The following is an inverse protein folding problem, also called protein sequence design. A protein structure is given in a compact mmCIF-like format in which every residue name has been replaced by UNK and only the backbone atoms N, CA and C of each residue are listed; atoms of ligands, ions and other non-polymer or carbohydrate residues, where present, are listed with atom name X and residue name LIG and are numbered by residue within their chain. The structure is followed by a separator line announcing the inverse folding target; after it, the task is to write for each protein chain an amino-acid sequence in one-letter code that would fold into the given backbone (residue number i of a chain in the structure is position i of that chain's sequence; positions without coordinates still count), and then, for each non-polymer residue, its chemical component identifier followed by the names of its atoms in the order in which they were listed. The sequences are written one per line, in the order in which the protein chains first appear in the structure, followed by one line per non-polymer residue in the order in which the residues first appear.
data_IF_330360024441
#
_entry.id   IF_330360024441
#
_cell.length_a   1.000
_cell.length_b   1.000
_cell.length_c   1.000
_cell.angle_alpha   90.00
_cell.angle_beta   90.00
_cell.angle_gamma   90.00
#
_symmetry.space_group_name_H-M   'P 1'
#
loop_
_entity.id
_entity.type
_entity.pdbx_description
1 polymer ?
#
# COMPACT_ATOMS: atom_id res chain seq x y z
N UNK A 1 7.69 -31.51 -33.54
CA UNK A 1 7.97 -32.42 -32.02
C UNK A 1 7.54 -30.91 -30.49
N UNK A 2 6.34 -31.62 -30.38
CA UNK A 2 6.38 -30.67 -29.08
C UNK A 2 6.97 -30.99 -28.37
N UNK A 3 7.22 -30.17 -27.29
CA UNK A 3 7.95 -30.63 -25.93
C UNK A 3 6.64 -29.49 -24.95
N UNK A 4 6.19 -30.22 -24.97
CA UNK A 4 5.04 -29.81 -23.81
C UNK A 4 5.93 -29.12 -22.11
N UNK A 5 5.32 -28.24 -21.74
CA UNK A 5 5.44 -27.67 -20.62
C UNK A 5 4.48 -28.88 -19.89
N UNK A 6 5.18 -29.31 -19.16
CA UNK A 6 4.75 -30.22 -18.04
C UNK A 6 3.88 -29.31 -16.98
N UNK A 7 2.61 -29.54 -16.56
CA UNK A 7 1.79 -29.16 -15.12
C UNK A 7 1.91 -29.59 -13.89
N UNK A 8 3.50 -28.80 -13.84
CA UNK A 8 3.75 -29.08 -12.50
C UNK A 8 4.19 -27.51 -11.63
N UNK A 9 3.87 -26.41 -12.20
CA UNK A 9 4.25 -24.65 -11.22
C UNK A 9 2.56 -24.30 -10.95
N UNK A 10 1.29 -24.65 -11.39
CA UNK A 10 -0.04 -25.00 -11.29
C UNK A 10 -0.72 -25.34 -9.73
N UNK A 11 0.03 -25.23 -8.60
CA UNK A 11 -0.33 -26.05 -8.07
C UNK A 11 0.48 -25.86 -6.64
N UNK A 12 1.03 -24.97 -6.10
CA UNK A 12 1.42 -24.25 -4.82
C UNK A 12 0.47 -23.33 -4.02
N UNK A 13 -1.05 -23.97 -4.39
CA UNK A 13 -1.55 -23.52 -3.10
C UNK A 13 -1.12 -23.96 -1.56
N UNK A 14 0.05 -22.67 -1.37
CA UNK A 14 0.75 -23.36 0.24
C UNK A 14 -0.60 -23.49 1.17
N UNK A 15 -0.83 -24.73 1.83
CA UNK A 15 -0.61 -24.85 3.05
C UNK A 15 0.17 -24.57 3.96
N UNK A 16 0.59 -23.74 3.70
CA UNK A 16 0.80 -22.97 5.30
C UNK A 16 0.08 -22.77 5.98
N UNK A 17 0.06 -24.05 6.96
CA UNK A 17 -0.53 -24.25 8.38
C UNK A 17 -0.12 -22.74 8.99
N UNK A 18 -1.37 -21.83 8.87
CA UNK A 18 -1.63 -20.45 9.29
C UNK A 18 -1.42 -20.99 10.89
N UNK A 19 -0.38 -20.74 11.65
CA UNK A 19 0.16 -21.07 13.22
C UNK A 19 -0.70 -19.95 13.58
N UNK A 20 -1.50 -20.17 14.56
CA UNK A 20 -3.10 -19.12 14.78
C UNK A 20 -1.35 -18.13 15.99
N UNK A 21 -2.15 -16.75 15.40
CA UNK A 21 -1.75 -15.97 16.18
C UNK A 21 -1.85 -15.64 17.84
N UNK A 22 -1.03 -16.36 18.97
CA UNK A 22 -1.70 -16.42 20.24
C UNK A 22 -0.46 -15.25 20.69
N UNK A 23 -2.10 -14.91 21.32
CA UNK A 23 -1.40 -13.88 22.76
C UNK A 23 0.36 -14.28 23.52
N UNK A 24 0.98 -15.16 23.42
CA UNK A 24 2.41 -15.30 23.93
C UNK A 24 2.83 -15.00 22.55
N UNK A 25 2.86 -15.70 21.65
CA UNK A 25 3.48 -15.35 19.91
C UNK A 25 3.62 -13.67 20.45
N UNK A 26 2.42 -12.80 20.43
CA UNK A 26 2.52 -11.33 20.18
C UNK A 26 3.45 -10.73 21.27
N UNK A 27 3.29 -11.19 22.79
CA UNK A 27 4.05 -11.26 23.68
C UNK A 27 5.85 -10.78 23.29
N UNK A 28 6.51 -12.52 23.16
CA UNK A 28 7.40 -12.61 22.60
C UNK A 28 7.81 -11.17 21.53
N UNK A 29 6.85 -11.57 20.34
CA UNK A 29 7.16 -10.33 19.27
C UNK A 29 7.41 -8.84 19.84
N UNK A 30 6.41 -8.69 20.73
CA UNK A 30 6.80 -7.30 21.24
C UNK A 30 7.60 -6.89 22.39
N UNK A 31 7.95 -8.06 22.87
CA UNK A 31 9.11 -7.91 23.92
C UNK A 31 10.45 -7.52 23.24
N UNK A 32 10.92 -8.77 22.22
CA UNK A 32 11.79 -9.25 21.28
C UNK A 32 12.53 -8.84 20.54
N UNK A 33 11.37 -7.96 19.36
CA UNK A 33 11.61 -7.99 18.16
C UNK A 33 10.65 -6.67 17.20
N UNK A 34 9.42 -6.08 18.13
CA UNK A 34 8.87 -5.02 17.97
C UNK A 34 9.88 -3.94 17.47
N UNK A 35 10.00 -3.09 16.80
CA UNK A 35 11.00 -2.03 16.59
C UNK A 35 10.59 -1.06 17.77
N UNK A 36 10.39 -0.84 18.77
CA UNK A 36 9.78 0.29 19.21
C UNK A 36 10.77 1.55 19.87
N UNK A 37 11.78 1.21 19.64
CA UNK A 37 12.84 2.76 19.41
C UNK A 37 13.00 3.58 18.11
N UNK A 38 13.30 2.75 17.34
CA UNK A 38 12.88 3.47 15.85
C UNK A 38 11.75 3.67 15.14
N UNK A 39 10.68 2.92 16.24
CA UNK A 39 8.94 3.66 15.82
C UNK A 39 8.74 4.79 16.41
N UNK A 40 8.88 4.70 17.51
CA UNK A 40 8.62 6.04 18.52
C UNK A 40 9.55 7.46 18.06
N UNK A 41 11.24 7.03 17.22
CA UNK A 41 11.68 7.79 16.46
C UNK A 41 11.28 8.27 15.24
N UNK A 42 10.43 7.65 14.81
CA UNK A 42 9.24 7.80 13.55
C UNK A 42 8.11 9.10 13.81
N UNK A 43 8.04 8.34 14.65
CA UNK A 43 6.63 9.10 15.26
C UNK A 43 6.86 10.53 15.40
N UNK A 44 8.00 10.38 16.18
CA UNK A 44 8.21 12.11 17.18
C UNK A 44 9.22 13.01 16.20
N UNK A 45 9.71 12.61 14.95
CA UNK A 45 10.06 13.73 14.63
C UNK A 45 11.13 14.54 14.92
N UNK A 46 11.74 13.54 15.98
CA UNK A 46 12.81 14.79 16.45
C UNK A 46 12.38 16.13 17.70
N UNK A 47 10.69 16.13 17.30
CA UNK A 47 10.26 17.31 18.05
C UNK A 47 10.30 17.07 19.92
N UNK A 48 10.58 16.14 20.28
CA UNK A 48 10.88 15.77 21.78
C UNK A 48 12.31 15.82 22.16
N UNK A 49 13.31 15.66 21.03
CA UNK A 49 14.57 15.82 21.75
C UNK A 49 15.15 17.46 21.73
N UNK A 50 16.28 17.46 21.90
CA UNK A 50 17.16 18.40 22.08
C UNK A 50 16.61 19.29 20.84
N UNK A 51 16.54 20.73 21.01
CA UNK A 51 16.44 21.53 19.70
C UNK A 51 14.61 21.33 19.18
N UNK A 52 14.23 20.34 19.63
CA UNK A 52 12.57 20.08 19.05
C UNK A 52 11.87 21.53 19.19
N UNK A 53 10.91 21.60 18.46
CA UNK A 53 10.04 22.80 18.57
C UNK A 53 8.71 22.95 19.28
N UNK A 54 8.44 21.78 20.19
CA UNK A 54 7.51 21.38 21.03
C UNK A 54 7.66 22.19 22.81
N UNK A 55 6.90 22.87 22.93
CA UNK A 55 7.32 23.00 23.98
C UNK A 55 7.04 22.47 25.21
N UNK A 56 8.02 22.48 26.28
CA UNK A 56 7.76 21.11 27.23
C UNK A 56 6.31 20.82 28.19
N UNK A 57 5.65 22.26 28.29
CA UNK A 57 4.36 22.85 28.99
C UNK A 57 3.26 21.69 27.85
N UNK A 58 3.74 21.60 26.68
CA UNK A 58 2.34 20.68 26.18
C UNK A 58 2.68 19.28 26.07
N UNK A 59 4.06 18.46 26.91
CA UNK A 59 4.00 17.17 27.23
C UNK A 59 4.86 16.45 25.82
N UNK A 60 5.08 16.84 24.94
CA UNK A 60 5.99 16.10 24.03
C UNK A 60 4.72 16.02 22.71
N UNK A 61 5.19 16.15 21.48
CA UNK A 61 5.07 15.95 19.96
C UNK A 61 4.26 14.07 20.13
N UNK A 62 4.99 13.06 21.08
CA UNK A 62 4.51 12.09 20.42
C UNK A 62 3.39 11.07 21.92
N UNK A 63 3.24 12.21 22.93
CA UNK A 63 2.41 12.49 23.78
C UNK A 63 1.23 12.74 23.51
N UNK A 64 1.13 14.02 22.48
CA UNK A 64 -0.11 13.92 21.48
C UNK A 64 -0.04 13.19 20.11
N UNK A 65 0.28 12.22 20.47
CA UNK A 65 0.00 11.34 18.91
C UNK A 65 -1.40 10.59 19.66
N UNK A 66 -2.21 10.01 18.85
CA UNK A 66 -2.88 9.15 18.70
C UNK A 66 -2.37 7.99 18.50
N UNK A 67 -2.76 6.77 19.28
CA UNK A 67 -2.73 4.86 19.27
C UNK A 67 -3.79 4.78 19.10
N UNK A 68 -4.36 3.73 18.73
CA UNK A 68 -5.77 2.67 18.61
C UNK A 68 -4.86 1.68 19.50
N UNK A 69 -5.26 0.78 20.33
CA UNK A 69 -4.79 -0.80 20.34
C UNK A 69 -6.24 -1.17 20.31
N UNK A 70 -6.42 -2.60 18.89
CA UNK A 70 -7.06 -3.53 19.12
C UNK A 70 -6.81 -4.68 19.70
N UNK A 71 -7.65 -5.18 21.49
CA UNK A 71 -7.63 -6.09 22.11
C UNK A 71 -8.51 -7.85 21.71
N UNK A 72 -7.87 -9.06 22.25
CA UNK A 72 -8.56 -9.88 21.99
C UNK A 72 -10.59 -9.96 22.55
N UNK A 73 -11.40 -10.41 21.48
CA UNK A 73 -12.71 -9.67 21.48
C UNK A 73 -12.95 -8.96 20.51
N UNK A 74 -11.96 -8.14 19.61
CA UNK A 74 -12.32 -7.25 18.71
C UNK A 74 -12.55 -5.18 19.52
N UNK A 75 -12.24 -5.68 20.74
CA UNK A 75 -11.84 -4.85 21.71
C UNK A 75 -11.31 -3.64 21.44
N UNK A 76 -12.06 -2.22 21.27
CA UNK A 76 -11.51 -1.04 20.44
C UNK A 76 -10.67 0.07 21.45
N UNK A 77 -9.51 0.46 21.96
CA UNK A 77 -9.29 1.35 22.90
C UNK A 77 -8.94 2.45 21.87
N UNK A 78 -9.26 2.96 21.56
CA UNK A 78 -9.12 4.66 21.52
C UNK A 78 -8.36 5.64 22.00
N UNK A 79 -7.48 6.83 21.50
CA UNK A 79 -6.71 7.67 22.60
C UNK A 79 -6.26 7.57 23.49
N UNK A 80 -5.21 6.79 23.22
CA UNK A 80 -4.01 5.94 23.69
C UNK A 80 -2.88 6.99 23.34
N UNK A 81 -2.16 7.74 24.12
CA UNK A 81 -1.10 8.17 23.90
C UNK A 81 0.31 8.12 24.72
N UNK A 82 1.73 8.07 24.61
CA UNK A 82 2.62 7.87 25.32
C UNK A 82 3.98 9.22 25.35
N UNK A 83 4.23 9.11 26.16
CA UNK A 83 5.52 9.98 26.81
C UNK A 83 7.02 9.43 25.68
N UNK A 84 7.18 8.34 25.36
CA UNK A 84 8.27 7.78 24.90
C UNK A 84 8.44 6.25 24.91
N UNK A 85 9.36 6.10 24.11
CA UNK A 85 9.65 4.45 23.87
C UNK A 85 8.81 3.26 25.25
N UNK A 86 9.82 3.99 26.24
CA UNK A 86 9.51 3.18 27.43
C UNK A 86 8.02 3.04 27.64
N UNK A 87 6.93 4.00 27.52
CA UNK A 87 5.73 3.92 27.92
C UNK A 87 5.16 2.96 26.85
N UNK A 88 5.33 3.19 25.86
CA UNK A 88 4.71 2.64 24.49
C UNK A 88 5.22 1.06 24.88
N UNK A 89 6.32 1.02 25.10
CA UNK A 89 6.60 -0.81 25.15
C UNK A 89 6.30 -1.21 26.06
N UNK A 90 5.98 -0.61 27.03
CA UNK A 90 5.20 -0.94 29.10
C UNK A 90 3.53 -1.83 28.53
N UNK A 91 3.04 -0.50 27.65
CA UNK A 91 1.61 -0.21 27.20
C UNK A 91 1.59 -1.95 26.10
N UNK A 92 2.46 -2.14 25.16
CA UNK A 92 1.97 -3.35 24.69
C UNK A 92 2.43 -4.34 25.44
N UNK A 93 3.61 -4.66 25.84
CA UNK A 93 3.43 -5.66 27.01
C UNK A 93 2.48 -6.34 28.15
N UNK A 94 1.67 -4.92 28.51
CA UNK A 94 0.78 -5.26 29.33
C UNK A 94 -0.47 -5.64 28.38
N UNK A 95 -1.14 -4.77 27.63
CA UNK A 95 -2.12 -5.00 26.66
C UNK A 95 -2.03 -6.06 25.78
N UNK A 96 -0.98 -6.55 25.08
CA UNK A 96 -0.81 -7.49 23.39
C UNK A 96 -1.75 -7.28 23.01
N UNK A 97 -1.93 -6.16 22.66
CA UNK A 97 -2.88 -5.81 20.77
C UNK A 97 -2.48 -6.78 20.15
N UNK A 98 -4.07 -7.01 19.13
CA UNK A 98 -3.69 -7.76 18.11
C UNK A 98 -3.40 -6.71 16.68
N UNK A 99 -3.99 -5.30 16.99
CA UNK A 99 -3.51 -3.97 15.98
C UNK A 99 -3.37 -3.49 16.74
N UNK A 100 -2.12 -2.10 16.11
CA UNK A 100 -2.00 -1.00 16.58
C UNK A 100 -2.58 -0.19 15.52
N UNK A 101 -3.37 0.98 15.51
CA UNK A 101 -3.51 1.79 14.97
C UNK A 101 -3.00 3.32 14.95
N UNK A 102 -2.26 4.10 14.35
CA UNK A 102 -1.66 5.49 14.29
C UNK A 102 -2.21 6.15 14.14
N UNK A 103 -2.94 7.61 14.73
CA UNK A 103 -3.51 8.40 14.69
C UNK A 103 -2.89 10.49 14.02
N UNK A 104 -3.76 11.08 14.04
CA UNK A 104 -2.85 12.33 14.53
C UNK A 104 -2.40 12.85 15.61
N UNK A 105 -1.45 13.85 15.60
CA UNK A 105 -0.88 14.53 16.67
C UNK A 105 -2.26 15.71 17.12
N UNK A 106 -2.54 15.93 18.03
CA UNK A 106 -3.74 16.70 18.39
C UNK A 106 -3.04 17.79 18.98
N UNK A 107 -3.81 18.94 19.33
CA UNK A 107 -3.31 19.95 20.30
C UNK A 107 -3.25 19.81 21.77
N UNK A 108 -3.79 18.53 22.07
CA UNK A 108 -3.70 18.08 23.65
C UNK A 108 -3.74 16.79 23.60
N UNK A 109 -3.01 16.32 24.82
CA UNK A 109 -2.99 14.97 24.83
C UNK A 109 -4.15 13.91 24.55
N UNK A 110 -4.29 13.06 23.53
CA UNK A 110 -5.60 12.17 22.94
C UNK A 110 -6.07 11.71 24.67
N UNK A 111 -5.31 11.20 25.73
CA UNK A 111 -5.53 10.40 26.82
C UNK A 111 -6.37 11.58 28.05
N UNK A 112 -6.16 12.85 27.35
CA UNK A 112 -6.91 14.01 28.17
C UNK A 112 -8.39 14.35 27.20
N UNK A 113 -8.51 13.51 26.29
CA UNK A 113 -9.18 14.32 25.75
C UNK A 113 -10.81 14.74 26.65
N UNK A 114 -11.51 13.88 27.18
CA UNK A 114 -12.68 13.86 28.30
C UNK A 114 -13.07 15.49 29.10
N UNK A 115 -11.29 15.93 29.49
CA UNK A 115 -11.28 17.05 30.08
C UNK A 115 -11.74 17.98 29.18
N UNK A 116 -11.31 17.90 28.13
CA UNK A 116 -11.53 19.44 26.95
C UNK A 116 -12.56 19.66 26.07
N UNK A 117 -13.73 18.32 26.09
CA UNK A 117 -14.46 18.17 25.39
C UNK A 117 -14.29 17.92 24.01
N UNK A 118 -15.33 17.43 23.14
CA UNK A 118 -15.22 16.91 21.67
C UNK A 118 -15.83 18.39 20.97
N UNK A 119 -16.41 19.54 22.11
CA UNK A 119 -17.24 20.59 20.92
C UNK A 119 -16.20 22.15 21.85
N UNK A 120 -15.53 22.81 21.40
CA UNK A 120 -14.92 23.41 21.57
C UNK A 120 -15.69 24.53 22.63
N UNK A 121 -15.34 24.49 24.02
CA UNK A 121 -15.47 25.78 24.75
C UNK A 121 -14.39 26.85 24.50
N UNK A 122 -14.57 28.20 24.58
CA UNK A 122 -13.67 29.37 24.02
C UNK A 122 -12.47 29.64 23.92
N UNK A 123 -11.59 28.26 23.91
CA UNK A 123 -10.26 27.66 23.83
C UNK A 123 -10.23 26.53 22.85
N UNK A 124 -11.08 26.42 21.87
CA UNK A 124 -10.66 25.47 20.40
C UNK A 124 -11.12 24.47 20.67
N UNK A 125 -11.50 23.49 21.68
CA UNK A 125 -11.78 22.05 21.69
C UNK A 125 -10.07 21.04 21.43
N UNK A 126 -10.74 20.00 21.11
CA UNK A 126 -9.97 18.48 21.15
C UNK A 126 -9.82 18.47 19.10
N UNK A 127 -8.32 19.00 18.59
CA UNK A 127 -8.34 19.18 17.45
C UNK A 127 -6.95 18.68 16.84
N UNK A 128 -6.82 17.71 15.92
CA UNK A 128 -6.16 17.26 14.96
C UNK A 128 -4.89 18.38 14.54
N UNK A 129 -3.64 18.25 14.54
CA UNK A 129 -3.11 19.55 13.88
C UNK A 129 -2.00 18.86 13.07
N UNK A 130 -1.32 17.08 13.17
CA UNK A 130 -0.60 17.12 11.77
C UNK A 130 -0.97 15.33 12.19
N UNK A 131 -1.11 14.78 10.67
CA UNK A 131 -0.44 13.70 10.60
C UNK A 131 0.13 13.15 9.31
N UNK A 132 0.42 12.35 9.16
CA UNK A 132 1.40 11.63 7.93
C UNK A 132 0.08 11.83 6.74
N UNK A 133 0.27 12.19 5.88
CA UNK A 133 -0.04 11.88 4.20
C UNK A 133 -0.79 10.42 3.75
N UNK A 134 -1.44 9.72 4.00
CA UNK A 134 -1.47 8.42 3.57
C UNK A 134 -2.43 7.45 2.51
N UNK A 135 -2.29 6.80 2.02
CA UNK A 135 -3.12 5.78 0.91
C UNK A 135 -2.90 4.61 1.27
N UNK A 136 -4.09 4.49 1.11
CA UNK A 136 -4.37 2.56 1.04
C UNK A 136 -4.76 1.84 -0.13
N UNK A 137 -4.32 1.07 -0.54
CA UNK A 137 -4.69 0.15 -1.82
C UNK A 137 -4.67 -1.32 -1.62
N UNK A 138 -5.95 -1.59 -1.87
CA UNK A 138 -6.15 -3.22 -1.12
C UNK A 138 -6.79 -3.40 -2.31
N UNK A 139 -6.45 -5.21 -2.50
CA UNK A 139 -6.54 -5.98 -3.48
C UNK A 139 -7.76 -6.12 -4.12
N UNK A 140 -8.63 -6.15 -3.05
CA UNK A 140 -10.71 -6.41 -3.18
C UNK A 140 -11.03 -5.66 -4.03
N UNK A 141 -10.53 -4.38 -4.48
CA UNK A 141 -11.19 -3.23 -5.19
C UNK A 141 -10.53 -3.81 -6.59
N UNK A 142 -9.62 -4.93 -7.04
CA UNK A 142 -9.71 -5.30 -8.37
C UNK A 142 -10.12 -5.86 -8.83
N UNK A 143 -11.49 -6.90 -8.14
CA UNK A 143 -11.79 -8.42 -8.54
C UNK A 143 -12.94 -8.19 -9.53
N UNK A 144 -12.88 -6.98 -10.13
CA UNK A 144 -13.54 -7.25 -11.45
C UNK A 144 -12.32 -6.95 -12.59
N UNK A 145 -11.29 -7.19 -12.33
CA UNK A 145 -10.57 -7.07 -13.32
C UNK A 145 -9.24 -8.17 -12.93
N UNK A 146 -9.54 -9.12 -11.78
CA UNK A 146 -8.27 -10.08 -11.58
C UNK A 146 -9.17 -11.45 -11.64
N UNK A 147 -8.39 -12.28 -11.98
CA UNK A 147 -8.92 -13.51 -12.37
C UNK A 147 -8.13 -14.75 -11.67
N UNK A 148 -7.23 -14.24 -11.26
CA UNK A 148 -6.05 -15.50 -10.21
C UNK A 148 -6.56 -15.56 -8.82
N UNK A 149 -7.15 -14.80 -8.39
CA UNK A 149 -7.36 -14.76 -7.03
C UNK A 149 -9.49 -13.91 -6.72
N UNK A 150 -9.62 -14.53 -5.73
CA UNK A 150 -10.69 -13.24 -5.18
C UNK A 150 -10.90 -12.71 -3.36
N UNK A 151 -11.23 -12.02 -3.47
CA UNK A 151 -11.37 -11.16 -2.00
C UNK A 151 -10.14 -11.15 -1.75
N UNK A 152 -10.06 -11.93 -0.49
CA UNK A 152 -9.15 -10.99 0.54
C UNK A 152 -7.52 -12.34 0.10
N UNK A 153 -8.00 -13.33 -1.06
CA UNK A 153 -6.01 -14.13 -1.26
C UNK A 153 -5.58 -13.26 -2.37
N UNK A 154 -4.59 -13.44 -2.43
CA UNK A 154 -3.44 -13.30 -3.60
C UNK A 154 -2.31 -14.07 -3.67
N UNK A 155 -1.99 -14.01 -5.08
CA UNK A 155 -0.91 -14.29 -5.02
C UNK A 155 0.11 -13.68 -5.97
N UNK A 156 1.40 -14.06 -6.76
CA UNK A 156 2.59 -12.96 -7.81
C UNK A 156 1.85 -12.45 -8.40
N UNK A 157 0.99 -13.22 -9.19
CA UNK A 157 0.13 -12.24 -10.85
C UNK A 157 -0.41 -11.24 -10.63
N UNK A 158 -1.16 -11.23 -9.36
CA UNK A 158 -2.33 -10.08 -8.82
C UNK A 158 -1.15 -8.81 -8.11
N UNK A 159 -0.31 -9.89 -7.24
CA UNK A 159 0.34 -8.80 -6.76
C UNK A 159 1.31 -7.54 -8.16
N UNK A 160 1.43 -7.70 -9.18
CA UNK A 160 1.16 -6.96 -10.48
C UNK A 160 0.19 -5.59 -10.38
N UNK A 161 -0.55 -5.75 -10.01
CA UNK A 161 -1.89 -4.26 -9.36
C UNK A 161 -0.76 -3.47 -8.43
N UNK A 162 -0.31 -4.26 -7.07
CA UNK A 162 -0.24 -3.60 -6.04
C UNK A 162 1.24 -2.78 -6.88
N UNK A 163 2.32 -3.68 -7.28
CA UNK A 163 3.56 -2.78 -8.05
C UNK A 163 3.09 -2.01 -8.78
N UNK A 164 2.48 -2.03 -9.89
CA UNK A 164 2.20 -0.52 -10.32
C UNK A 164 1.57 0.66 -10.01
N UNK A 165 0.47 0.35 -8.69
CA UNK A 165 -0.02 1.11 -7.60
C UNK A 165 1.31 1.90 -6.89
N UNK A 166 1.78 1.42 -6.69
CA UNK A 166 3.23 1.53 -5.65
C UNK A 166 4.14 2.50 -6.45
N UNK A 167 4.30 2.17 -8.11
CA UNK A 167 5.03 3.00 -9.07
C UNK A 167 4.35 3.93 -9.43
N UNK A 168 3.54 4.23 -9.47
CA UNK A 168 2.52 5.08 -10.14
C UNK A 168 2.66 6.61 -8.51
N UNK A 169 1.87 6.19 -7.34
CA UNK A 169 2.10 6.47 -6.50
C UNK A 169 3.10 7.42 -6.30
N UNK A 170 4.29 6.36 -5.92
CA UNK A 170 5.76 7.07 -5.65
C UNK A 170 6.33 8.26 -6.85
N UNK A 171 6.17 7.70 -8.26
CA UNK A 171 6.10 8.52 -8.99
C UNK A 171 5.74 9.95 -8.98
N UNK A 172 4.48 10.26 -8.66
CA UNK A 172 3.44 11.27 -8.56
C UNK A 172 3.73 12.36 -7.24
N UNK A 173 3.81 11.37 -6.31
CA UNK A 173 4.28 11.86 -4.83
C UNK A 173 5.58 12.95 -5.21
N UNK A 174 6.49 11.99 -5.49
CA UNK A 174 8.22 12.59 -5.76
C UNK A 174 8.01 13.59 -6.53
N UNK A 175 7.66 13.44 -8.08
CA UNK A 175 7.83 14.02 -8.84
C UNK A 175 7.28 15.30 -8.92
N UNK A 176 5.60 15.29 -8.88
CA UNK A 176 4.73 16.16 -9.05
C UNK A 176 4.97 17.22 -7.23
N UNK A 177 4.82 16.06 -6.26
CA UNK A 177 4.47 17.12 -5.13
C UNK A 177 5.78 17.58 -4.54
N UNK A 178 7.23 17.21 -5.05
CA UNK A 178 8.19 16.90 -4.30
C UNK A 178 8.53 16.37 -2.76
N UNK A 179 7.47 15.34 -2.16
CA UNK A 179 7.69 14.46 -1.04
C UNK A 179 8.77 13.98 -1.47
N UNK A 180 9.69 14.07 -0.27
CA UNK A 180 10.76 13.18 0.03
C UNK A 180 10.60 11.74 0.74
N UNK A 181 9.91 11.65 1.92
CA UNK A 181 10.07 10.65 2.85
C UNK A 181 8.49 10.04 2.85
N UNK A 182 9.09 8.84 1.99
CA UNK A 182 8.13 7.79 1.21
C UNK A 182 8.14 6.80 2.00
N UNK A 183 7.02 6.10 3.00
CA UNK A 183 7.33 4.66 3.57
C UNK A 183 5.98 4.15 2.76
N UNK A 184 6.04 2.99 1.80
CA UNK A 184 5.47 2.14 1.39
C UNK A 184 5.73 0.65 2.15
N UNK A 185 3.94 0.10 2.95
CA UNK A 185 4.36 -1.00 4.08
C UNK A 185 3.28 -1.97 3.86
N UNK A 186 3.52 -3.20 3.58
CA UNK A 186 2.43 -4.25 2.94
C UNK A 186 1.81 -4.06 4.36
N UNK A 187 0.58 -4.33 3.76
CA UNK A 187 -0.39 -4.47 5.20
C UNK A 187 -0.65 -5.95 5.86
N UNK A 188 0.15 -6.69 5.76
CA UNK A 188 0.27 -8.17 5.71
C UNK A 188 -0.66 -9.28 5.75
N UNK A 189 -1.35 -8.76 4.17
CA UNK A 189 -2.43 -9.82 3.78
C UNK A 189 -2.50 -9.47 2.16
N UNK A 190 -2.61 -8.23 2.06
CA UNK A 190 -2.92 -7.93 0.57
C UNK A 190 -2.85 -6.93 0.17
N UNK A 191 -2.49 -5.95 0.47
CA UNK A 191 -2.83 -4.66 -0.01
C UNK A 191 -1.12 -3.95 0.38
N UNK A 192 -1.01 -2.46 0.50
CA UNK A 192 0.04 -1.72 0.57
C UNK A 192 -0.48 -0.47 1.33
N UNK A 193 0.12 0.29 2.65
CA UNK A 193 0.00 1.38 3.09
C UNK A 193 1.09 2.43 2.31
N UNK A 194 0.85 3.47 2.14
CA UNK A 194 1.87 4.57 1.92
C UNK A 194 2.02 5.50 2.94
N UNK A 195 2.98 5.82 3.36
CA UNK A 195 3.22 6.84 4.96
C UNK A 195 3.95 7.90 4.39
N UNK A 196 3.49 9.12 3.34
CA UNK A 196 4.16 10.69 3.27
C UNK A 196 4.61 11.36 4.44
N UNK A 197 5.67 11.12 5.17
CA UNK A 197 6.75 11.87 6.12
C UNK A 197 7.14 13.05 6.50
N UNK A 198 6.85 13.56 5.33
CA UNK A 198 7.59 15.27 5.13
C UNK A 198 6.70 16.23 5.97
N UNK A 199 7.38 17.21 6.48
CA UNK A 199 6.67 18.34 7.63
C UNK A 199 5.96 18.90 6.83
N UNK A 200 5.59 19.29 5.38
CA UNK A 200 4.82 19.57 5.16
C UNK A 200 3.54 18.68 4.45
N UNK A 201 3.88 17.41 4.40
CA UNK A 201 2.94 16.47 4.06
C UNK A 201 2.05 16.71 5.55
N UNK A 202 2.58 15.97 6.52
CA UNK A 202 1.93 15.97 7.67
C UNK A 202 0.87 17.32 8.25
N UNK A 203 1.30 18.51 7.99
CA UNK A 203 0.47 19.62 8.16
C UNK A 203 -0.90 20.08 7.24
N UNK A 204 -0.62 19.21 6.39
CA UNK A 204 -1.82 19.34 4.98
C UNK A 204 -3.50 19.49 5.77
N UNK A 205 -4.23 20.34 5.19
CA UNK A 205 -5.75 20.68 5.70
C UNK A 205 -6.07 19.28 5.20
N UNK A 206 -7.28 18.95 5.88
CA UNK A 206 -8.17 17.91 4.91
C UNK A 206 -8.77 18.60 3.42
N UNK A 207 -8.81 19.74 3.18
CA UNK A 207 -8.97 20.20 2.01
C UNK A 207 -7.75 20.07 0.76
N UNK A 208 -6.30 20.02 1.58
CA UNK A 208 -5.15 19.86 0.52
C UNK A 208 -5.23 18.47 0.17
N UNK A 209 -5.39 17.48 1.68
CA UNK A 209 -5.12 16.15 1.50
C UNK A 209 -6.28 16.04 0.27
N UNK A 210 -7.16 15.97 0.33
CA UNK A 210 -8.63 15.66 -0.44
C UNK A 210 -7.99 15.98 -1.96
N UNK A 211 -7.62 17.05 -2.44
CA UNK A 211 -6.93 17.24 -3.49
C UNK A 211 -5.49 16.77 -4.01
N UNK A 212 -4.71 16.20 -3.12
CA UNK A 212 -3.85 15.63 -3.05
C UNK A 212 -4.31 14.19 -3.88
N UNK A 213 -5.53 13.40 -2.74
CA UNK A 213 -6.15 12.42 -3.34
C UNK A 213 -6.99 12.19 -4.60
N UNK A 214 -7.08 13.25 -5.04
CA UNK A 214 -8.22 13.33 -5.97
C UNK A 214 -7.68 13.87 -7.04
N UNK A 215 -6.17 14.38 -7.29
CA UNK A 215 -5.34 14.30 -8.02
C UNK A 215 -4.94 12.98 -8.64
N UNK A 216 -4.39 12.11 -7.70
CA UNK A 216 -4.35 10.56 -7.90
C UNK A 216 -5.28 9.98 -8.32
N UNK A 217 -6.71 9.90 -8.00
CA UNK A 217 -7.69 9.36 -8.19
C UNK A 217 -8.08 9.73 -9.80
N UNK A 218 -7.55 8.92 -10.43
CA UNK A 218 -8.20 8.31 -11.91
C UNK A 218 -9.90 7.61 -11.96
N UNK A 219 -10.06 6.99 -11.40
CA UNK A 219 -10.67 5.70 -12.06
C UNK A 219 -12.08 6.32 -10.24
N UNK A 220 -13.38 6.24 -11.05
CA UNK A 220 -14.12 6.44 -10.06
C UNK A 220 -15.05 5.50 -10.66
N UNK A 221 -15.49 4.30 -9.63
CA UNK A 221 -16.13 2.69 -9.80
C UNK A 221 -15.90 1.86 -10.72
N UNK A 222 -14.51 1.96 -10.72
CA UNK A 222 -13.80 1.19 -11.88
C UNK A 222 -13.43 1.45 -13.29
N UNK A 223 -13.86 2.74 -13.52
CA UNK A 223 -14.11 3.45 -15.32
C UNK A 223 -13.86 4.89 -14.50
N UNK A 224 -12.81 4.87 -16.26
CA UNK A 224 -12.21 6.06 -16.10
C UNK A 224 -13.14 7.19 -16.83
N UNK A 225 -13.21 8.68 -16.37
CA UNK A 225 -14.05 9.46 -17.19
C UNK A 225 -13.27 10.52 -18.22
N UNK A 226 -13.74 9.99 -19.44
CA UNK A 226 -13.44 11.23 -20.13
C UNK A 226 -11.84 11.62 -20.59
N UNK A 227 -10.69 11.21 -20.24
CA UNK A 227 -9.44 11.70 -20.96
C UNK A 227 -9.68 12.37 -21.84
N UNK A 228 -8.85 13.66 -22.11
CA UNK A 228 -8.69 14.50 -23.34
C UNK A 228 -8.51 13.83 -24.13
N UNK A 229 -9.02 13.70 -25.79
CA UNK A 229 -8.35 12.92 -26.94
C UNK A 229 -7.40 13.11 -27.47
N UNK A 230 -7.03 14.82 -27.50
CA UNK A 230 -5.37 14.74 -28.00
C UNK A 230 -4.48 14.67 -26.56
N UNK A 231 -3.24 13.47 -26.94
CA UNK A 231 -2.47 13.43 -25.93
C UNK A 231 -1.77 14.75 -25.67
N UNK A 232 -1.09 15.43 -26.45
CA UNK A 232 -0.42 16.94 -26.10
C UNK A 232 -1.56 17.24 -25.14
N UNK A 233 -2.73 17.43 -24.83
CA UNK A 233 -3.24 18.23 -23.94
C UNK A 233 -3.90 17.31 -22.43
N UNK A 234 -3.53 15.99 -22.66
CA UNK A 234 -3.68 15.03 -21.18
C UNK A 234 -2.43 15.44 -20.22
N UNK A 235 -3.20 15.68 -18.90
CA UNK A 235 -2.25 16.03 -17.93
C UNK A 235 -0.95 15.32 -17.68
N UNK A 236 0.18 15.58 -17.27
CA UNK A 236 1.83 14.66 -17.50
C UNK A 236 1.48 13.84 -16.47
N UNK A 237 0.39 13.73 -15.33
CA UNK A 237 0.64 12.57 -14.41
C UNK A 237 -0.53 11.52 -15.36
N UNK A 238 -1.57 11.87 -16.23
CA UNK A 238 -2.44 10.98 -16.96
C UNK A 238 -1.69 10.31 -17.69
N UNK A 239 -0.69 11.24 -18.38
CA UNK A 239 -0.17 10.24 -19.67
C UNK A 239 1.34 9.25 -18.74
N UNK A 240 1.75 10.05 -18.04
CA UNK A 240 2.81 9.22 -17.26
C UNK A 240 2.37 7.85 -16.87
N UNK A 241 1.39 8.19 -15.98
CA UNK A 241 0.05 6.96 -15.66
C UNK A 241 -0.30 5.88 -16.62
N UNK A 242 -0.78 6.19 -17.29
CA UNK A 242 -0.83 5.38 -18.67
C UNK A 242 0.60 4.50 -19.16
N UNK A 243 1.35 5.21 -19.44
CA UNK A 243 2.84 4.43 -20.09
C UNK A 243 2.83 3.35 -18.75
N UNK A 244 3.21 3.95 -17.57
CA UNK A 244 3.18 2.57 -16.51
C UNK A 244 2.41 1.50 -16.50
N UNK A 245 1.09 1.76 -16.71
CA UNK A 245 0.04 1.24 -16.89
C UNK A 245 0.35 0.00 -18.29
N UNK A 246 0.11 0.52 -19.45
CA UNK A 246 1.03 -0.21 -20.27
C UNK A 246 2.18 -0.87 -20.15
N UNK A 247 2.95 -0.83 -19.38
CA UNK A 247 4.18 -1.41 -18.92
C UNK A 247 3.81 -2.74 -18.23
N UNK A 248 3.14 -2.40 -17.09
CA UNK A 248 2.72 -3.60 -16.15
C UNK A 248 1.70 -4.30 -16.48
N UNK A 249 0.70 -4.16 -17.74
CA UNK A 249 -0.09 -4.24 -18.57
C UNK A 249 0.56 -5.75 -19.22
N UNK A 250 1.63 -5.56 -20.18
CA UNK A 250 2.21 -5.74 -21.40
C UNK A 250 3.70 -6.66 -20.79
N UNK A 251 3.92 -6.40 -19.56
CA UNK A 251 5.56 -7.27 -18.94
C UNK A 251 4.86 -8.37 -19.11
N UNK A 252 6.43 -9.39 -19.58
CA UNK A 252 6.83 -10.62 -19.90
C UNK A 252 6.53 -11.60 -18.27
N UNK A 253 5.76 -13.05 -18.66
CA UNK A 253 5.92 -14.03 -17.39
C UNK A 253 4.82 -13.67 -16.88
N UNK A 254 5.06 -12.16 -15.95
CA UNK A 254 3.76 -11.58 -14.88
C UNK A 254 3.07 -10.59 -15.21
N UNK A 255 2.96 -10.12 -16.30
CA UNK A 255 2.31 -8.88 -16.96
C UNK A 255 0.83 -9.18 -16.86
N UNK A 256 0.06 -8.24 -16.47
CA UNK A 256 -1.51 -8.11 -15.99
C UNK A 256 -1.87 -8.70 -16.77
N UNK A 257 -1.78 -8.35 -18.17
CA UNK A 257 -2.86 -9.31 -19.50
C UNK A 257 -2.84 -10.71 -19.67
N UNK A 258 -1.75 -11.15 -19.71
CA UNK A 258 -1.04 -12.88 -19.57
C UNK A 258 -1.44 -13.41 -17.68
N UNK A 259 -1.09 -12.67 -17.29
CA UNK A 259 -1.07 -13.24 -15.90
C UNK A 259 -2.25 -13.42 -15.40
N UNK A 260 -3.55 -12.59 -15.41
CA UNK A 260 -4.95 -12.53 -15.09
C UNK A 260 -5.58 -12.97 -15.84
N UNK A 261 -4.60 -13.00 -17.71
CA UNK A 261 -6.18 -13.68 -18.64
C UNK A 261 -6.84 -12.78 -18.77
N UNK A 262 -6.48 -11.70 -18.61
CA UNK A 262 -7.81 -10.69 -18.57
C UNK A 262 -8.57 -10.51 -19.89
N UNK A 263 -8.18 -11.04 -21.17
CA UNK A 263 -9.27 -10.93 -22.66
C UNK A 263 -8.99 -12.39 -23.08
N UNK A 264 -8.25 -13.48 -22.47
CA UNK A 264 -8.32 -15.13 -23.10
C UNK A 264 -9.64 -15.67 -23.77
N UNK A 265 -9.92 -15.86 -25.11
CA UNK A 265 -10.82 -16.55 -25.84
C UNK A 265 -10.81 -17.78 -26.07
N UNK A 266 -11.42 -18.25 -26.32
CA UNK A 266 -13.07 -18.09 -26.16
C UNK A 266 -13.30 -18.69 -24.66
N UNK A 267 -14.03 -17.41 -24.03
CA UNK A 267 -14.35 -17.42 -22.76
C UNK A 267 -13.57 -18.43 -21.36
N UNK A 268 -12.76 -17.96 -20.85
CA UNK A 268 -12.66 -19.13 -19.73
C UNK A 268 -13.52 -19.35 -18.90
N UNK A 269 -13.62 -20.59 -18.39
CA UNK A 269 -14.75 -20.58 -17.65
C UNK A 269 -13.78 -19.93 -16.11
N UNK A 270 -14.17 -18.92 -15.42
CA UNK A 270 -13.58 -18.39 -14.17
C UNK A 270 -13.12 -17.21 -14.49
N UNK A 271 -13.44 -16.75 -16.11
CA UNK A 271 -12.38 -15.27 -16.04
C UNK A 271 -14.12 -14.56 -16.09
N UNK A 272 -13.95 -13.04 -15.69
CA UNK A 272 -15.03 -12.55 -15.96
C UNK A 272 -15.71 -11.93 -17.25
N UNK A 273 -16.58 -12.79 -17.65
CA UNK A 273 -17.66 -12.24 -18.88
C UNK A 273 -17.73 -11.17 -18.70
N UNK A 274 -17.74 -9.99 -18.11
CA UNK A 274 -17.64 -8.44 -18.24
C UNK A 274 -16.56 -8.13 -19.52
N UNK A 275 -15.45 -8.49 -19.09
CA UNK A 275 -14.34 -7.53 -19.02
C UNK A 275 -13.84 -7.99 -20.37
N UNK A 276 -13.81 -8.73 -21.25
CA UNK A 276 -13.15 -9.32 -22.48
C UNK A 276 -14.31 -8.55 -23.48
N UNK A 277 -15.88 -8.92 -23.24
CA UNK A 277 -16.48 -8.26 -23.86
C UNK A 277 -16.94 -6.97 -23.53
N UNK A 278 -16.61 -6.27 -22.78
CA UNK A 278 -16.69 -5.08 -22.36
C UNK A 278 -15.72 -4.17 -23.50
N UNK A 279 -14.50 -4.67 -23.36
CA UNK A 279 -13.26 -4.43 -24.27
C UNK A 279 -13.91 -4.53 -25.53
N UNK A 280 -14.11 -5.41 -26.01
CA UNK A 280 -14.45 -5.94 -27.27
C UNK A 280 -15.58 -4.70 -27.75
N UNK A 281 -16.80 -4.57 -27.26
CA UNK A 281 -17.95 -3.71 -27.02
C UNK A 281 -16.98 -2.15 -27.11
N UNK A 282 -16.22 -2.18 -26.51
CA UNK A 282 -15.86 -0.51 -26.57
C UNK A 282 -15.07 -0.45 -27.79
N UNK A 283 -13.48 -1.30 -28.33
CA UNK A 283 -12.96 -0.89 -29.54
C UNK A 283 -14.12 -1.21 -30.80
N UNK A 284 -15.01 -2.09 -31.07
CA UNK A 284 -15.70 -2.66 -31.98
C UNK A 284 -17.20 -1.98 -31.54
N UNK A 285 -17.62 -0.99 -31.79
CA UNK A 285 -18.98 -0.65 -31.57
C UNK A 285 -20.33 -1.44 -31.83
N UNK A 286 -20.93 -1.09 -31.20
CA UNK A 286 -22.49 -2.01 -32.09
C UNK A 286 -22.78 -1.54 -33.60
N UNK A 287 -22.71 -0.11 -33.76
CA UNK A 287 -22.42 0.55 -35.22
C UNK A 287 -21.64 -0.44 -36.42
N UNK A 288 -20.04 -0.84 -35.82
CA UNK A 288 -19.76 -1.05 -36.81
C UNK A 288 -20.20 -2.94 -37.35
N UNK A 289 -20.98 -3.73 -37.99
CA UNK A 289 -21.39 -5.06 -38.06
C UNK A 289 -20.51 -5.75 -38.69
N UNK A 290 -19.44 -5.40 -39.68
CA UNK A 290 -18.43 -5.71 -40.08
C UNK A 290 -17.48 -6.52 -38.80
N UNK A 291 -16.72 -5.24 -38.45
CA UNK A 291 -16.05 -5.92 -37.31
C UNK A 291 -16.45 -6.58 -35.70
N UNK A 292 -17.92 -6.45 -36.12
CA UNK A 292 -18.25 -7.65 -35.17
C UNK A 292 -18.83 -9.12 -35.50
N UNK A 293 -18.70 -9.16 -36.67
CA UNK A 293 -18.42 -10.64 -37.28
C UNK A 293 -17.02 -11.03 -37.14
N UNK A 294 -15.98 -10.20 -37.74
CA UNK A 294 -14.49 -10.52 -37.40
C UNK A 294 -14.40 -10.84 -36.17
N UNK A 295 -14.77 -10.21 -35.48
CA UNK A 295 -14.85 -9.98 -33.75
C UNK A 295 -15.15 -11.60 -33.10
N UNK A 296 -16.45 -11.85 -33.71
CA UNK A 296 -16.91 -13.08 -33.62
C UNK A 296 -16.40 -14.57 -34.25
N UNK A 297 -16.05 -13.95 -35.55
CA UNK A 297 -15.23 -14.99 -35.83
C UNK A 297 -13.54 -15.46 -35.31
N UNK A 298 -12.73 -14.45 -35.07
CA UNK A 298 -11.65 -14.23 -33.86
C UNK A 298 -11.67 -14.62 -32.84
N UNK A 299 -12.80 -14.54 -32.09
CA UNK A 299 -13.09 -14.82 -30.71
C UNK A 299 -13.63 -16.42 -30.56
N UNK A 300 -13.90 -17.08 -31.66
CA UNK A 300 -14.75 -18.24 -31.70
C UNK A 300 -13.58 -19.57 -31.44
N UNK A 301 -12.29 -19.07 -31.53
CA UNK A 301 -10.80 -19.95 -31.22
C UNK A 301 -10.15 -19.61 -30.17
N UNK A 302 -9.43 -20.12 -29.00
CA UNK A 302 -8.35 -20.48 -28.41
C UNK A 302 -7.38 -19.34 -29.06
N UNK A 303 -7.40 -18.14 -27.96
CA UNK A 303 -7.03 -17.34 -28.29
C UNK A 303 -6.49 -16.42 -27.14
N UNK A 304 -4.84 -16.58 -26.82
CA UNK A 304 -4.38 -15.62 -25.38
C UNK A 304 -4.56 -14.17 -25.40
N UNK A 305 -4.19 -14.12 -24.35
CA UNK A 305 -5.17 -12.45 -23.71
C UNK A 305 -4.16 -11.26 -24.30
N UNK A 306 -2.95 -11.91 -24.65
CA UNK A 306 -2.16 -10.76 -25.75
C UNK A 306 -2.47 -10.94 -27.19
N UNK A 307 -2.60 -12.28 -27.70
CA UNK A 307 -3.12 -12.24 -29.26
C UNK A 307 -4.46 -11.41 -29.25
N UNK A 308 -5.24 -11.96 -27.77
CA UNK A 308 -6.38 -11.07 -28.51
C UNK A 308 -6.28 -9.11 -28.37
N UNK A 309 -5.27 -8.67 -27.32
CA UNK A 309 -4.72 -7.23 -27.18
C UNK A 309 -4.20 -6.63 -28.47
N UNK A 310 -3.41 -7.40 -28.93
CA UNK A 310 -2.63 -7.14 -30.44
C UNK A 310 -3.73 -7.55 -31.46
N UNK A 311 -4.87 -7.83 -31.71
CA UNK A 311 -5.92 -8.05 -32.65
C UNK A 311 -6.64 -6.44 -32.44
N UNK A 312 -7.56 -6.55 -30.83
CA UNK A 312 -7.64 -5.35 -30.99
C UNK A 312 -7.58 -4.40 -30.85
N UNK A 313 -5.93 -3.69 -30.72
CA UNK A 313 -5.19 -2.67 -30.84
C UNK A 313 -4.76 -2.30 -32.54
N UNK A 314 -4.49 -3.11 -33.17
CA UNK A 314 -4.71 -2.97 -35.08
C UNK A 314 -5.61 -2.89 -35.33
N UNK A 315 -7.32 -2.74 -35.04
CA UNK A 315 -8.25 -2.67 -35.40
C UNK A 315 -8.87 -1.03 -34.58
N UNK A 316 -8.10 -0.63 -33.54
CA UNK A 316 -8.66 0.43 -33.03
C UNK A 316 -8.01 1.51 -33.41
N UNK A 317 -8.41 2.85 -34.31
CA UNK A 317 -8.19 4.18 -34.79
C UNK A 317 -8.18 4.62 -33.94
N UNK A 318 -8.76 4.63 -32.53
CA UNK A 318 -8.54 5.62 -31.58
C UNK A 318 -8.09 5.54 -30.24
N UNK A 319 -6.83 5.65 -30.35
CA UNK A 319 -5.70 5.82 -29.41
C UNK A 319 -5.99 6.13 -28.27
N UNK A 320 -6.87 6.73 -27.43
CA UNK A 320 -7.56 7.54 -26.67
C UNK A 320 -8.80 6.71 -26.08
N UNK A 321 -9.37 5.80 -26.50
CA UNK A 321 -9.98 4.66 -26.04
C UNK A 321 -9.11 3.22 -25.94
N UNK A 322 -7.66 2.83 -26.79
CA UNK A 322 -6.94 2.27 -25.79
C UNK A 322 -6.31 2.32 -24.84
N UNK A 323 -6.38 4.06 -24.20
CA UNK A 323 -5.08 4.66 -23.06
C UNK A 323 -6.47 4.41 -21.83
N UNK A 324 -7.64 4.72 -22.07
CA UNK A 324 -8.77 4.38 -20.91
C UNK A 324 -9.15 2.99 -20.42
N UNK A 325 -9.00 1.77 -21.37
CA UNK A 325 -8.57 0.68 -21.64
C UNK A 325 -7.77 -0.42 -20.73
N UNK A 326 -6.61 0.63 -21.16
CA UNK A 326 -5.48 -0.05 -19.83
C UNK A 326 -5.40 0.76 -18.36
N UNK A 327 -5.95 2.10 -18.31
CA UNK A 327 -6.36 2.28 -17.17
C UNK A 327 -7.02 1.86 -16.71
N UNK A 328 -8.31 1.71 -17.03
CA UNK A 328 -9.38 0.93 -16.05
C UNK A 328 -8.80 -0.67 -15.89
N UNK A 329 -7.59 -1.02 -16.60
CA UNK A 329 -7.51 -2.81 -16.15
C UNK A 329 -6.02 -2.72 -15.87
N UNK A 330 -5.53 -1.69 -15.08
CA UNK A 330 -4.29 -1.66 -14.66
C UNK A 330 -3.98 -0.30 -13.36
N UNK A 331 -4.99 0.56 -13.42
CA UNK A 331 -4.98 2.07 -12.93
C UNK A 331 -4.95 1.90 -11.36
N UNK A 332 -3.93 2.58 -10.28
CA UNK A 332 -4.76 2.17 -9.01
C UNK A 332 -6.08 2.49 -8.69
N UNK A 333 -6.67 1.66 -7.55
CA UNK A 333 -7.89 1.92 -6.68
C UNK A 333 -7.52 2.09 -5.43
N UNK A 334 -7.59 3.57 -5.12
CA UNK A 334 -7.38 4.20 -3.98
C UNK A 334 -8.75 4.37 -2.73
N UNK A 335 -8.95 3.92 -1.91
CA UNK A 335 -9.07 3.84 -0.42
C UNK A 335 -9.05 5.47 -0.43
N UNK A 336 -10.34 6.11 -1.04
CA UNK A 336 -9.74 7.39 -0.96
C UNK A 336 -9.94 8.10 0.30
N UNK A 337 -10.91 7.43 0.95
CA UNK A 337 -11.15 8.31 2.66
C UNK A 337 -10.28 8.20 3.60
N UNK A 338 -9.75 7.43 3.01
CA UNK A 338 -8.44 6.87 4.49
C UNK A 338 -7.71 8.03 4.30
N UNK A 339 -7.68 9.10 2.78
CA UNK A 339 -6.44 9.95 2.57
C UNK A 339 -6.62 10.83 2.72
N UNK A 340 -8.64 11.32 2.72
CA UNK A 340 -8.91 12.64 3.25
C UNK A 340 -8.86 13.51 4.43
N UNK A 341 -9.42 12.52 5.48
CA UNK A 341 -9.40 13.25 6.74
C UNK A 341 -8.07 12.58 7.66
N UNK A 342 -7.41 13.91 8.32
CA UNK A 342 -6.91 14.16 9.29
C UNK A 342 -6.30 13.07 10.17
N UNK A 343 -7.69 12.59 11.05
CA UNK A 343 -8.12 12.21 11.81
C UNK A 343 -8.49 10.20 11.57
N UNK A 344 -8.10 10.05 10.34
CA UNK A 344 -8.12 8.48 10.25
C UNK A 344 -7.24 7.73 10.78
N UNK A 345 -7.62 6.70 11.28
CA UNK A 345 -6.38 5.97 12.12
C UNK A 345 -5.69 4.94 10.69
N UNK A 346 -4.76 4.91 10.79
CA UNK A 346 -4.34 3.66 9.87
C UNK A 346 -3.42 2.93 10.32
N UNK A 347 -3.00 1.34 10.13
CA UNK A 347 -2.24 0.12 11.13
C UNK A 347 -1.01 0.66 10.71
N UNK A 348 -0.03 0.55 11.93
CA UNK A 348 0.97 0.57 11.99
C UNK A 348 2.06 -0.24 11.25
N UNK A 349 2.94 0.20 10.83
CA UNK A 349 4.39 -0.52 10.26
C UNK A 349 4.45 -1.69 11.15
N UNK A 350 5.21 -2.92 10.87
CA UNK A 350 5.50 -3.79 11.84
C UNK A 350 4.13 -4.23 13.10
N UNK A 351 2.93 -4.28 12.29
CA UNK A 351 2.29 -4.79 13.04
C UNK A 351 2.13 -6.33 12.59
N UNK A 352 1.74 -7.06 13.68
CA UNK A 352 1.47 -8.82 12.98
C UNK A 352 0.04 -8.88 12.34
N UNK A 353 -0.39 -9.53 11.24
CA UNK A 353 -1.65 -9.53 10.74
C UNK A 353 -2.55 -10.83 11.11
N UNK A 354 -3.59 -10.51 12.06
CA UNK A 354 -4.14 -11.68 13.01
C UNK A 354 -4.13 -13.05 12.38
N UNK A 355 -4.77 -12.85 10.96
CA UNK A 355 -5.42 -14.09 10.22
C UNK A 355 -4.57 -14.32 9.63
N UNK A 356 -3.06 -13.49 9.02
CA UNK A 356 -2.04 -14.47 8.19
C UNK A 356 -0.35 -14.76 9.25
N UNK A 357 -0.63 -14.13 10.36
CA UNK A 357 0.79 -14.16 11.47
C UNK A 357 2.17 -13.31 10.24
N UNK A 358 1.42 -12.74 9.18
CA UNK A 358 2.61 -12.16 8.80
C UNK A 358 2.85 -10.13 9.22
N UNK A 359 4.33 -10.30 9.26
CA UNK A 359 4.76 -9.24 9.91
C UNK A 359 4.17 -7.74 8.71
N UNK A 360 4.02 -6.87 9.05
CA UNK A 360 3.46 -5.57 7.91
C UNK A 360 4.68 -4.71 7.77
N UNK A 361 5.68 -5.07 7.21
CA UNK A 361 6.68 -4.76 6.67
C UNK A 361 6.87 -3.94 5.59
N UNK A 362 8.01 -2.92 5.56
CA UNK A 362 8.42 -1.74 4.26
C UNK A 362 8.44 -2.41 3.49
N UNK A 363 8.06 -2.19 2.05
CA UNK A 363 8.31 -2.44 0.41
C UNK A 363 9.83 -1.77 0.41
N UNK A 364 10.78 -2.36 0.79
CA UNK A 364 12.07 -2.04 0.41
C UNK A 364 12.60 -1.23 -0.82
N UNK A 365 12.30 -2.02 -2.00
CA UNK A 365 12.55 -1.67 -3.78
C UNK A 365 11.16 -0.93 -4.37
N UNK A 366 11.42 -0.15 -3.80
CA UNK A 366 10.36 0.75 -4.85
C UNK A 366 10.04 1.30 -6.14
N UNK A 367 11.29 1.08 -6.74
CA UNK A 367 11.77 1.17 -8.15
C UNK A 367 11.75 0.16 -8.42
N UNK A 368 11.32 -1.39 -8.26
CA UNK A 368 11.05 -2.11 -8.61
C UNK A 368 10.11 -3.27 -7.77
N UNK A 369 8.76 -2.86 -7.35
CA UNK A 369 7.71 -3.31 -6.37
C UNK A 369 7.00 -4.68 -6.97
N UNK A 370 7.48 -5.07 -8.05
CA UNK A 370 7.25 -6.27 -8.76
C UNK A 370 8.36 -7.69 -7.91
N UNK A 371 9.39 -7.04 -7.43
CA UNK A 371 10.58 -7.90 -6.85
C UNK A 371 9.82 -8.41 -5.64
N UNK A 372 9.13 -7.27 -4.64
CA UNK A 372 8.31 -8.09 -3.39
C UNK A 372 7.32 -9.26 -3.65
N UNK A 373 7.10 -10.38 -2.97
CA UNK A 373 6.47 -11.26 -2.76
C UNK A 373 5.92 -11.42 -1.46
N UNK A 374 5.06 -11.22 -1.71
CA UNK A 374 4.20 -11.20 0.01
C UNK A 374 3.82 -12.70 0.69
N UNK A 375 4.32 -13.72 -0.13
CA UNK A 375 3.88 -15.04 0.28
C UNK A 375 5.57 -15.33 1.33
N UNK A 376 6.75 -14.95 1.25
CA UNK A 376 8.04 -14.47 1.03
C UNK A 376 8.04 -13.77 2.70
N UNK A 377 7.07 -13.15 3.05
CA UNK A 377 6.88 -11.93 3.86
C UNK A 377 7.34 -12.79 5.31
N UNK A 378 7.90 -12.76 6.69
CA UNK A 378 7.67 -13.61 8.13
C UNK A 378 6.92 -13.56 8.67
N UNK A 379 6.33 -14.77 9.32
CA UNK A 379 5.60 -14.53 10.37
C UNK A 379 5.98 -15.06 11.36
N UNK A 380 5.14 -14.43 12.85
CA UNK A 380 5.66 -14.43 14.21
C UNK A 380 6.08 -15.75 14.42
N UNK A 381 5.35 -16.83 13.78
CA UNK A 381 5.31 -18.00 14.22
C UNK A 381 7.21 -18.57 13.90
N UNK A 382 7.68 -18.41 12.47
CA UNK A 382 8.28 -18.20 12.00
C UNK A 382 9.95 -17.31 12.76
N UNK A 383 9.54 -16.61 12.95
CA UNK A 383 10.17 -15.02 14.13
C UNK A 383 10.75 -15.88 15.36
N UNK A 384 9.74 -16.68 15.74
CA UNK A 384 10.10 -16.86 17.32
C UNK A 384 10.33 -18.59 16.93
N UNK A 385 10.27 -18.99 15.95
CA UNK A 385 11.18 -20.11 15.74
C UNK A 385 12.96 -20.18 15.48
N UNK A 386 13.03 -18.66 14.67
CA UNK A 386 14.33 -18.38 14.08
C UNK A 386 14.94 -17.55 15.82
N UNK A 387 14.21 -17.16 16.68
CA UNK A 387 14.58 -16.23 17.88
C UNK A 387 15.23 -17.96 18.93
N UNK A 388 14.52 -18.59 19.22
CA UNK A 388 14.67 -20.55 19.84
C UNK A 388 16.32 -20.97 19.12
N UNK A 389 16.32 -21.29 17.97
CA UNK A 389 17.16 -22.03 17.20
C UNK A 389 18.58 -21.21 17.47
N UNK A 390 18.28 -19.72 18.28
CA UNK A 390 19.89 -19.23 17.93
C UNK A 390 20.69 -19.03 19.64
N UNK A 391 21.69 -19.38 19.72
CA UNK A 391 22.47 -19.40 21.22
C UNK A 391 22.88 -17.52 21.49
N UNK A 392 22.85 -16.74 20.83
CA UNK A 392 23.05 -15.78 21.23
C UNK A 392 22.09 -14.70 21.26
N UNK A 393 22.14 -13.84 22.24
CA UNK A 393 20.81 -12.85 22.41
C UNK A 393 20.99 -11.65 21.82
N UNK A 394 21.56 -11.69 20.70
CA UNK A 394 21.45 -10.24 19.40
C UNK A 394 19.95 -9.93 18.89
N UNK A 395 18.47 -10.87 19.12
CA UNK A 395 17.45 -10.29 19.17
C UNK A 395 16.78 -10.01 17.77
N UNK A 396 17.01 -8.87 17.30
CA UNK A 396 16.00 -8.39 15.82
C UNK A 396 17.20 -8.63 14.78
N UNK A 397 18.33 -8.46 14.93
CA UNK A 397 19.26 -8.54 13.95
C UNK A 397 19.74 -9.51 13.08
N UNK A 398 19.11 -11.02 14.23
CA UNK A 398 19.56 -12.10 13.63
C UNK A 398 18.16 -13.17 12.79
N UNK A 399 17.21 -11.91 12.47
CA UNK A 399 16.04 -13.14 12.42
C UNK A 399 15.81 -12.54 10.97
N UNK A 400 14.59 -13.11 10.13
CA UNK A 400 14.33 -12.35 8.59
C UNK A 400 13.69 -11.25 8.57
N UNK A 401 13.39 -10.50 9.70
CA UNK A 401 12.82 -9.43 9.98
C UNK A 401 14.05 -8.18 9.56
N UNK A 402 15.22 -8.97 10.42
CA UNK A 402 16.24 -7.76 10.49
C UNK A 402 16.36 -6.63 9.08
N UNK A 403 16.15 -7.26 7.54
CA UNK A 403 16.43 -6.43 6.52
C UNK A 403 15.56 -5.10 6.35
N UNK A 404 14.18 -5.61 6.83
CA UNK A 404 13.08 -4.70 7.16
C UNK A 404 13.45 -3.55 8.50
N UNK A 405 13.84 -4.15 9.34
CA UNK A 405 14.51 -3.40 10.54
C UNK A 405 15.31 -2.24 9.64
N UNK A 406 16.46 -2.90 9.44
CA UNK A 406 17.72 -2.02 8.44
C UNK A 406 17.01 -0.66 7.63
N UNK A 407 16.66 -0.90 6.89
CA UNK A 407 15.67 0.17 6.03
C UNK A 407 14.73 0.75 6.58
N UNK A 408 13.92 0.27 7.26
CA UNK A 408 13.17 1.49 8.22
C UNK A 408 14.42 2.49 8.94
N UNK A 409 14.91 1.93 10.04
CA UNK A 409 16.01 2.71 10.61
C UNK A 409 16.60 3.63 9.52
N UNK A 410 17.55 3.08 8.63
CA UNK A 410 17.68 3.70 7.57
C UNK A 410 16.62 5.11 7.11
N UNK A 411 15.48 4.97 6.97
CA UNK A 411 14.72 5.83 6.63
C UNK A 411 14.02 7.14 7.81
N UNK A 412 14.22 6.76 8.64
CA UNK A 412 14.03 7.67 10.12
C UNK A 412 15.59 7.95 10.19
N UNK A 413 16.44 7.76 10.18
CA UNK A 413 17.78 8.67 10.02
C UNK A 413 17.53 9.52 8.95
N UNK A 414 17.07 9.27 7.43
CA UNK A 414 17.20 10.50 6.59
C UNK A 414 16.04 11.36 7.02
N UNK A 415 14.54 11.23 7.63
CA UNK A 415 14.05 12.10 7.88
C UNK A 415 14.52 12.66 8.84
N UNK A 416 15.88 12.50 10.43
CA UNK A 416 16.14 13.18 10.77
C UNK A 416 17.15 14.10 10.55
N UNK A 417 18.04 13.98 9.81
CA UNK A 417 18.89 14.55 9.11
C UNK A 417 18.25 15.33 8.09
N UNK A 418 17.22 15.48 7.25
CA UNK A 418 16.86 16.50 6.69
C UNK A 418 15.90 17.33 7.64
N UNK A 419 15.49 17.10 9.06
CA UNK A 419 14.85 17.82 10.02
C UNK A 419 15.44 19.03 10.47
N UNK A 420 17.39 18.44 10.72
CA UNK A 420 18.51 19.07 10.88
C UNK A 420 18.96 20.06 9.99
N UNK A 421 18.72 19.78 8.75
CA UNK A 421 19.46 20.60 7.52
C UNK A 421 20.84 20.18 7.35
N UNK A 422 21.30 18.87 7.40
CA UNK A 422 22.59 18.17 7.53
C UNK A 422 22.17 18.21 5.51
N UNK A 423 23.37 18.54 5.22
CA UNK A 423 23.02 18.39 3.48
C UNK A 423 23.90 16.69 3.67
N UNK A 424 23.07 16.33 2.53
CA UNK A 424 23.74 14.67 2.17
C UNK A 424 25.40 15.04 1.45
N UNK A 425 26.31 14.32 2.11
CA UNK A 425 27.33 14.06 1.61
C UNK A 425 27.39 12.99 0.14
N UNK A 426 27.11 14.20 -0.83
CA UNK A 426 26.87 12.82 -1.99
C UNK A 426 28.74 12.65 -2.36
N UNK A 427 28.61 11.30 -1.94
CA UNK A 427 29.50 10.13 -2.77
C UNK A 427 29.13 10.09 -4.06
N UNK A 428 30.16 10.76 -4.77
CA UNK A 428 29.79 10.69 -5.93
C UNK A 428 31.33 9.40 -6.27
N UNK A 429 30.27 8.50 -6.20
CA UNK A 429 30.95 7.38 -7.46
C UNK A 429 30.86 7.74 -8.47
N UNK A 430 32.40 7.89 -9.10
CA UNK A 430 32.96 8.47 -10.58
C UNK A 430 32.49 7.20 -10.97
#
# INVERSE_FOLDING_TARGET
MSKALTENDAGMANSVQSAEVTPEALRIYYERLFPSRDFCRWLSYREDGPGGKVAADKGGFLFRREFSFTLPGDIYCRYLSFHGQHDFRKALLDRVPDKIDIGAVFNIPPTHYQQFGLTGGSGGGFQPQQRELVFDIDMDDYDDVRNCCKGSSICKLCWTFIACAVKILNRALRDDFGFKHILFVFSGRRGVHCWVCDETARKLSNEQRSAVAEYLQLLNGGRCKHIRSSAQQRHPHVRRGIDICRKYLLMPECGLLEGQRLLDAPMVEGGDKNLLQKVVNTVIPATDPVGRGEAKSFLSSKRSSREVWQWLTARCSNSVLLDEIVLEMAYPRLDINVSKQMNHLLKAPFCIHPKTGRVCVPIIDVEKPESFNPASVPTVAQLISELASRKEDDGEKQTSLAKYLTYFRKSVDEIERDILGEKRDVEMEF
#
